data_IF_996783728460
#
_entry.id   IF_996783728460
#
_cell.length_a   1.000
_cell.length_b   1.000
_cell.length_c   1.000
_cell.angle_alpha   90.00
_cell.angle_beta   90.00
_cell.angle_gamma   90.00
#
_symmetry.space_group_name_H-M   'P 1'
#
loop_
_entity.id
_entity.type
_entity.pdbx_description
1 polymer ?
#
# COMPACT_ATOMS: atom_id res chain seq x y z
N UNK A 1 -43.76 -36.52 -5.31
CA UNK A 1 -42.65 -35.92 -5.22
C UNK A 1 -42.87 -34.88 -3.86
N UNK A 2 -42.27 -35.47 -2.93
CA UNK A 2 -42.88 -34.27 -1.25
C UNK A 2 -41.96 -33.79 -0.63
N UNK A 3 -42.29 -33.18 -0.11
CA UNK A 3 -41.26 -32.71 1.46
C UNK A 3 -39.91 -31.83 1.15
N UNK A 4 -40.12 -30.91 1.01
CA UNK A 4 -39.85 -29.72 2.27
C UNK A 4 -38.53 -29.52 3.10
N UNK A 5 -37.66 -28.86 2.79
CA UNK A 5 -36.77 -27.78 3.56
C UNK A 5 -36.47 -26.38 3.88
N UNK A 6 -37.43 -25.45 4.67
CA UNK A 6 -37.53 -24.86 5.14
C UNK A 6 -36.03 -23.77 5.06
N UNK A 7 -36.12 -22.85 4.89
CA UNK A 7 -35.60 -21.28 5.10
C UNK A 7 -36.46 -20.18 4.84
N UNK A 8 -37.11 -20.23 5.64
CA UNK A 8 -37.54 -18.75 5.84
C UNK A 8 -36.70 -17.66 6.68
N UNK A 9 -36.20 -16.71 6.26
CA UNK A 9 -35.31 -15.47 6.83
C UNK A 9 -36.37 -14.38 7.15
N UNK A 10 -37.00 -14.28 8.55
CA UNK A 10 -37.93 -13.17 8.28
C UNK A 10 -36.48 -11.50 8.71
N UNK A 11 -36.82 -11.08 8.19
CA UNK A 11 -35.75 -9.90 8.48
C UNK A 11 -36.89 -9.03 9.13
N UNK A 12 -36.50 -8.60 10.55
CA UNK A 12 -37.40 -7.91 10.80
C UNK A 12 -36.68 -6.30 10.44
N UNK A 13 -37.55 -5.82 10.09
CA UNK A 13 -36.50 -3.59 9.17
C UNK A 13 -37.83 -3.10 10.76
N UNK A 14 -36.41 -2.42 11.51
CA UNK A 14 -37.09 -1.68 12.44
C UNK A 14 -37.02 -0.35 11.58
N UNK A 15 -38.48 0.51 11.83
CA UNK A 15 -38.30 1.87 11.65
C UNK A 15 -37.66 2.31 12.93
N UNK A 16 -37.23 3.89 12.17
CA UNK A 16 -35.89 4.47 12.83
C UNK A 16 -37.03 4.98 14.74
N UNK A 17 -38.27 4.44 14.83
CA UNK A 17 -38.85 5.39 15.66
C UNK A 17 -39.28 3.97 16.80
N UNK A 18 -39.15 2.83 16.44
CA UNK A 18 -38.39 1.30 17.30
C UNK A 18 -40.07 0.94 17.73
N UNK A 19 -41.23 1.22 16.95
CA UNK A 19 -42.40 0.26 16.85
C UNK A 19 -42.55 -1.27 16.00
N UNK A 20 -42.82 -1.77 16.26
CA UNK A 20 -43.24 -3.06 15.22
C UNK A 20 -44.29 -2.89 14.49
N UNK A 21 -44.07 -2.85 12.88
CA UNK A 21 -45.40 -2.65 12.21
C UNK A 21 -45.54 -3.54 11.47
N UNK A 22 -46.54 -4.83 11.28
CA UNK A 22 -46.88 -5.94 10.23
C UNK A 22 -46.08 -6.38 9.56
N UNK A 23 -45.67 -7.82 9.49
CA UNK A 23 -45.40 -8.52 8.32
C UNK A 23 -45.97 -8.57 6.94
N UNK A 24 -45.27 -7.92 5.91
CA UNK A 24 -45.30 -8.04 4.65
C UNK A 24 -44.56 -8.99 4.29
N UNK A 25 -45.25 -9.70 3.13
CA UNK A 25 -44.68 -11.02 1.99
C UNK A 25 -43.92 -9.54 0.53
N UNK A 26 -43.10 -10.39 0.40
CA UNK A 26 -42.41 -9.88 -0.88
C UNK A 26 -43.13 -10.92 -1.87
N UNK A 27 -43.83 -10.50 -2.54
CA UNK A 27 -44.59 -11.36 -4.02
C UNK A 27 -43.51 -11.01 -5.04
N UNK A 28 -43.03 -11.92 -5.34
CA UNK A 28 -42.24 -11.39 -6.63
C UNK A 28 -42.85 -11.29 -8.06
N UNK A 29 -42.64 -9.58 -8.08
CA UNK A 29 -42.74 -8.98 -9.22
C UNK A 29 -41.97 -7.80 -9.83
N UNK A 30 -40.83 -8.13 -10.69
CA UNK A 30 -40.28 -6.98 -11.41
C UNK A 30 -38.94 -6.71 -11.68
N UNK A 31 -38.56 -7.88 -12.38
CA UNK A 31 -37.60 -8.04 -12.98
C UNK A 31 -37.08 -6.45 -13.88
N UNK A 32 -37.78 -5.44 -14.20
CA UNK A 32 -37.43 -4.20 -14.50
C UNK A 32 -37.12 -3.42 -13.75
N UNK A 33 -37.40 -3.47 -12.49
CA UNK A 33 -36.91 -2.34 -11.35
C UNK A 33 -35.54 -2.91 -11.26
N UNK A 34 -34.73 -3.53 -11.39
CA UNK A 34 -33.22 -4.04 -11.47
C UNK A 34 -32.60 -3.30 -12.38
N UNK A 35 -33.53 -3.45 -13.64
CA UNK A 35 -33.13 -2.27 -14.90
C UNK A 35 -33.40 -0.96 -15.15
N UNK A 36 -34.16 -0.31 -14.66
CA UNK A 36 -34.27 1.06 -14.48
C UNK A 36 -33.30 1.67 -13.16
N UNK A 37 -33.27 0.67 -12.17
CA UNK A 37 -31.86 1.43 -11.13
C UNK A 37 -30.53 1.15 -12.04
N UNK A 38 -30.15 0.07 -12.70
CA UNK A 38 -29.30 0.11 -13.48
C UNK A 38 -28.90 1.28 -14.30
N UNK A 39 -29.87 2.26 -14.70
CA UNK A 39 -29.94 3.35 -15.52
C UNK A 39 -29.45 4.86 -15.01
N UNK A 40 -30.10 5.00 -13.90
CA UNK A 40 -29.86 6.09 -13.20
C UNK A 40 -29.12 5.75 -11.58
N UNK A 41 -28.00 4.83 -11.84
CA UNK A 41 -27.10 4.56 -10.56
C UNK A 41 -25.72 5.05 -11.56
N UNK A 42 -24.95 5.95 -11.35
CA UNK A 42 -23.64 6.34 -11.81
C UNK A 42 -22.90 4.54 -12.06
N UNK A 43 -22.26 4.52 -12.70
CA UNK A 43 -20.97 3.23 -12.57
C UNK A 43 -20.91 3.58 -11.50
N UNK A 44 -20.80 2.29 -10.74
CA UNK A 44 -19.56 1.85 -9.76
C UNK A 44 -18.94 2.58 -9.89
N UNK A 45 -18.01 3.61 -9.60
CA UNK A 45 -16.70 4.42 -9.62
C UNK A 45 -15.51 3.17 -9.43
N UNK A 46 -15.30 2.53 -10.71
CA UNK A 46 -13.71 1.44 -9.76
C UNK A 46 -13.30 1.92 -8.78
N UNK A 47 -13.16 1.60 -7.91
CA UNK A 47 -12.22 1.56 -6.42
C UNK A 47 -10.86 2.17 -7.16
N UNK A 48 -10.96 3.01 -7.49
CA UNK A 48 -9.70 3.91 -7.52
C UNK A 48 -9.46 3.94 -5.98
N UNK A 49 -8.78 2.90 -5.58
CA UNK A 49 -7.95 2.93 -4.17
C UNK A 49 -7.46 4.27 -4.37
N UNK A 50 -8.00 5.29 -3.72
CA UNK A 50 -7.89 6.67 -2.96
C UNK A 50 -6.45 6.35 -2.93
N UNK A 51 -5.04 6.15 -3.51
CA UNK A 51 -3.80 6.10 -3.08
C UNK A 51 -3.75 7.31 -2.60
N UNK A 52 -3.65 7.24 -1.05
CA UNK A 52 -3.34 8.50 -0.18
C UNK A 52 -1.84 8.48 -1.07
N UNK A 53 -1.16 9.55 -1.40
CA UNK A 53 0.17 9.66 -1.53
C UNK A 53 0.81 8.84 -0.19
N UNK A 54 1.73 7.52 -1.00
CA UNK A 54 2.50 6.67 0.37
C UNK A 54 3.55 7.51 0.16
N UNK A 55 3.57 8.24 1.50
CA UNK A 55 4.81 8.91 1.48
C UNK A 55 5.53 8.01 1.49
N UNK A 56 6.96 8.44 0.80
CA UNK A 56 7.91 7.42 0.74
C UNK A 56 8.99 8.25 0.77
N UNK A 57 10.03 7.95 1.86
CA UNK A 57 11.24 8.91 2.05
C UNK A 57 12.30 8.03 2.68
N UNK A 58 13.21 8.39 2.27
CA UNK A 58 14.43 7.70 2.91
C UNK A 58 15.45 8.84 2.37
N UNK A 59 16.04 8.82 4.08
CA UNK A 59 17.46 9.86 4.25
C UNK A 59 19.33 9.06 4.33
N UNK A 60 19.74 9.31 3.00
CA UNK A 60 20.85 8.67 3.05
C UNK A 60 22.58 9.94 3.62
N UNK A 61 22.81 8.91 4.71
CA UNK A 61 24.16 10.03 5.37
C UNK A 61 25.06 9.77 4.86
N UNK A 62 26.73 10.51 4.70
CA UNK A 62 27.88 9.89 4.15
C UNK A 62 28.60 9.60 5.08
N UNK A 63 28.34 9.44 6.36
CA UNK A 63 28.82 9.08 7.46
C UNK A 63 28.05 8.16 7.98
N UNK A 64 28.53 7.18 9.56
CA UNK A 64 27.94 6.12 9.89
C UNK A 64 26.86 6.98 10.90
N UNK A 65 26.27 6.56 11.96
CA UNK A 65 25.63 7.18 13.00
C UNK A 65 24.86 8.64 12.66
N UNK A 66 24.09 8.69 10.91
CA UNK A 66 23.56 9.56 10.82
C UNK A 66 24.94 11.01 10.56
N UNK A 67 25.69 10.91 10.54
CA UNK A 67 26.74 12.06 10.32
C UNK A 67 27.07 12.52 8.79
N UNK A 68 27.74 13.83 8.69
CA UNK A 68 28.06 14.45 7.58
C UNK A 68 26.93 14.96 6.74
N UNK A 69 26.83 14.65 5.25
CA UNK A 69 25.85 15.11 4.60
C UNK A 69 25.03 14.39 4.64
N UNK A 70 23.83 14.83 4.54
CA UNK A 70 22.37 14.09 4.15
C UNK A 70 21.74 14.31 2.95
N UNK A 71 21.38 13.27 2.32
CA UNK A 71 20.54 13.58 1.07
C UNK A 71 19.36 12.73 1.49
N UNK A 72 17.51 13.46 0.55
CA UNK A 72 16.79 13.07 0.71
C UNK A 72 16.13 12.62 -0.17
N UNK A 73 15.90 11.12 -0.19
CA UNK A 73 15.13 10.78 -1.46
C UNK A 73 13.44 10.08 -1.27
N UNK A 74 13.05 10.71 -2.30
CA UNK A 74 11.49 10.60 -1.99
C UNK A 74 10.70 9.57 -3.65
N UNK A 75 11.87 8.93 -4.81
CA UNK A 75 11.67 8.68 -5.75
C UNK A 75 12.50 7.85 -5.92
N UNK A 76 12.34 6.97 -7.24
CA UNK A 76 13.07 5.50 -7.24
C UNK A 76 14.39 6.16 -8.19
N UNK A 77 15.80 5.34 -8.03
CA UNK A 77 17.18 6.05 -8.75
C UNK A 77 17.63 4.89 -8.99
N UNK A 78 17.82 4.94 -10.57
CA UNK A 78 18.61 3.88 -11.32
C UNK A 78 19.71 4.04 -11.22
N UNK A 79 20.49 5.13 -10.61
CA UNK A 79 21.96 5.22 -10.23
C UNK A 79 22.27 6.57 -9.65
N UNK A 80 22.06 5.88 -7.70
CA UNK A 80 22.14 6.70 -7.00
C UNK A 80 23.37 7.49 -6.51
N UNK A 81 24.80 6.92 -7.51
CA UNK A 81 26.02 7.19 -6.95
C UNK A 81 26.06 8.78 -7.76
N UNK A 82 25.07 9.26 -8.26
CA UNK A 82 24.84 10.49 -8.80
C UNK A 82 24.36 11.70 -7.84
N UNK A 83 23.76 11.04 -6.97
CA UNK A 83 22.72 12.03 -6.03
C UNK A 83 23.50 12.00 -4.51
N UNK A 84 24.59 10.86 -4.94
CA UNK A 84 25.44 11.00 -3.25
C UNK A 84 26.73 11.75 -3.66
N UNK A 85 27.10 12.64 -2.31
CA UNK A 85 28.55 13.00 -2.92
C UNK A 85 29.35 11.58 -2.57
N UNK A 86 29.31 10.89 -2.10
CA UNK A 86 30.03 9.63 -2.11
C UNK A 86 29.58 8.76 -2.52
N UNK A 87 30.64 7.68 -2.94
CA UNK A 87 30.36 6.29 -3.62
C UNK A 87 30.02 5.36 -2.61
N UNK A 88 29.73 5.32 -1.55
CA UNK A 88 29.31 4.46 -0.37
C UNK A 88 28.50 5.15 0.01
N UNK A 89 27.28 4.36 0.61
CA UNK A 89 25.58 4.96 2.32
C UNK A 89 26.73 4.20 2.97
N UNK A 90 26.84 5.10 3.97
CA UNK A 90 27.75 4.37 5.20
C UNK A 90 26.28 4.23 6.51
N UNK A 91 25.40 5.37 6.53
CA UNK A 91 24.11 4.82 7.29
C UNK A 91 22.92 5.35 6.49
N UNK A 92 21.95 4.74 6.63
CA UNK A 92 20.28 5.39 6.38
C UNK A 92 19.35 5.75 7.65
N UNK A 93 18.11 6.56 7.36
CA UNK A 93 17.14 6.78 8.15
C UNK A 93 15.82 6.34 6.86
N UNK A 94 14.98 5.34 7.09
CA UNK A 94 13.68 4.90 6.47
C UNK A 94 12.75 6.12 6.83
N UNK A 95 12.81 7.18 6.42
CA UNK A 95 10.90 7.75 7.44
C UNK A 95 9.74 7.32 7.21
N UNK A 96 9.65 7.04 5.78
CA UNK A 96 8.24 6.41 5.11
C UNK A 96 8.94 5.77 4.35
N UNK A 97 7.68 4.47 4.10
CA UNK A 97 7.46 3.55 2.71
C UNK A 97 8.63 2.65 3.32
N UNK A 98 8.50 1.38 2.37
CA UNK A 98 9.50 0.59 2.59
C UNK A 98 10.55 0.89 1.40
N UNK A 99 11.63 0.19 1.41
CA UNK A 99 12.89 0.38 0.05
C UNK A 99 13.03 -0.39 -0.50
N UNK A 100 13.62 -0.90 -1.47
CA UNK A 100 14.73 -1.84 -1.86
C UNK A 100 15.70 -1.16 -2.22
N UNK A 101 17.33 -1.19 -1.71
CA UNK A 101 18.19 -1.35 -2.04
C UNK A 101 19.06 -2.17 -3.29
N UNK A 102 19.98 -1.88 -4.16
CA UNK A 102 20.65 -2.67 -4.79
C UNK A 102 21.91 -2.12 -4.69
N UNK A 103 22.75 -3.53 -4.86
CA UNK A 103 23.92 -2.96 -4.69
C UNK A 103 24.77 -2.71 -5.88
N UNK A 104 24.08 -2.97 -7.56
CA UNK A 104 24.29 -1.76 -8.57
C UNK A 104 23.68 -1.40 -9.16
N UNK A 105 23.59 -0.75 -10.23
CA UNK A 105 23.41 0.34 -10.71
C UNK A 105 21.46 -0.31 -11.74
N UNK A 106 20.87 0.11 -11.93
CA UNK A 106 19.50 -0.21 -12.74
C UNK A 106 19.13 -1.42 -11.99
N UNK A 107 18.58 -1.58 -11.20
CA UNK A 107 17.94 -2.36 -10.21
C UNK A 107 18.47 -3.72 -10.45
N UNK A 108 20.07 -3.70 -10.49
CA UNK A 108 20.56 -5.24 -10.39
C UNK A 108 21.79 -6.06 -8.86
N UNK A 109 22.08 -6.69 -9.39
CA UNK A 109 22.97 -7.50 -8.15
C UNK A 109 21.82 -8.07 -6.94
N UNK A 110 22.86 -7.75 -5.80
CA UNK A 110 21.55 -7.95 -4.23
C UNK A 110 21.11 -7.10 -4.21
N UNK A 111 20.11 -7.47 -3.38
CA UNK A 111 19.11 -6.66 -2.82
C UNK A 111 18.76 -6.60 -1.20
N UNK A 112 18.63 -5.71 -1.13
CA UNK A 112 18.31 -5.29 0.55
C UNK A 112 17.03 -4.21 0.72
N UNK A 113 15.98 -5.02 1.47
CA UNK A 113 15.12 -4.52 2.18
C UNK A 113 15.09 -4.07 3.23
N UNK A 114 14.56 -2.63 3.14
CA UNK A 114 14.98 -2.01 4.01
C UNK A 114 13.03 -1.30 4.86
N UNK A 115 13.11 -1.69 5.89
CA UNK A 115 11.84 -1.31 6.49
C UNK A 115 11.97 0.18 7.64
N UNK A 116 10.80 0.83 7.44
CA UNK A 116 10.84 2.37 8.41
C UNK A 116 11.70 1.98 10.02
N UNK A 117 12.93 3.19 10.09
CA UNK A 117 13.84 2.74 11.34
C UNK A 117 14.94 3.89 10.65
N UNK A 118 15.81 3.47 11.91
CA UNK A 118 16.83 3.92 11.45
C UNK A 118 18.36 2.76 11.28
N UNK A 119 19.22 2.93 10.48
CA UNK A 119 20.12 2.21 10.63
C UNK A 119 21.68 3.01 10.23
N UNK A 120 22.22 2.91 11.28
CA UNK A 120 23.45 3.28 11.73
C UNK A 120 24.62 2.99 10.94
N UNK A 121 25.02 2.21 10.52
CA UNK A 121 25.73 1.29 9.69
C UNK A 121 25.03 0.12 8.49
N UNK A 122 26.37 0.05 7.67
CA UNK A 122 25.56 -0.96 6.39
C UNK A 122 25.42 -2.49 6.54
N UNK A 123 25.68 -2.73 7.74
CA UNK A 123 25.55 -4.07 8.07
C UNK A 123 24.33 -4.32 8.79
N UNK A 124 23.88 -3.17 9.01
CA UNK A 124 22.33 -3.37 9.75
C UNK A 124 21.16 -3.84 9.11
N UNK A 125 21.07 -3.15 7.48
CA UNK A 125 20.54 -4.04 6.49
C UNK A 125 20.60 -5.21 5.62
N UNK A 126 22.21 -5.64 6.32
CA UNK A 126 22.48 -6.80 6.18
C UNK A 126 23.80 -7.06 5.06
N UNK A 127 23.79 -5.68 4.79
CA UNK A 127 25.16 -5.52 3.40
C UNK A 127 26.65 -5.57 4.13
N UNK A 128 27.31 -6.28 2.97
CA UNK A 128 28.82 -6.20 3.57
C UNK A 128 29.84 -5.23 3.10
N UNK A 129 29.09 -4.25 2.26
CA UNK A 129 29.85 -3.33 1.95
C UNK A 129 28.80 -1.82 2.04
N UNK A 130 29.22 -0.21 2.32
CA UNK A 130 28.38 0.44 1.82
C UNK A 130 28.08 1.05 0.34
N UNK A 131 28.57 0.04 -0.66
CA UNK A 131 28.31 0.57 -2.09
C UNK A 131 26.53 -0.09 -2.37
N UNK A 132 25.73 0.79 -2.56
CA UNK A 132 24.37 0.83 -3.47
C UNK A 132 24.70 1.80 -4.69
N UNK A 133 24.25 0.82 -5.91
CA UNK A 133 23.82 1.22 -7.44
C UNK A 133 22.26 2.08 -7.61
N UNK A 134 22.12 1.22 -7.13
CA UNK A 134 20.11 1.78 -7.57
C UNK A 134 19.67 1.59 -6.27
N UNK A 135 18.24 2.22 -6.15
CA UNK A 135 16.90 2.10 -5.43
C UNK A 135 15.99 2.20 -5.61
N UNK A 136 14.95 1.74 -4.95
CA UNK A 136 13.60 1.87 -5.79
C UNK A 136 12.84 2.01 -4.29
N UNK A 137 11.43 2.57 -4.31
CA UNK A 137 9.93 1.96 -3.26
C UNK A 137 9.97 0.36 -3.71
N UNK A 138 9.21 0.41 -2.45
CA UNK A 138 8.50 -1.51 -2.78
C UNK A 138 6.99 -1.10 -2.52
N UNK A 139 6.53 -0.54 -3.55
CA UNK A 139 4.83 -0.23 -3.97
C UNK A 139 4.39 -2.00 -3.85
N UNK A 140 4.99 -3.05 -4.44
CA UNK A 140 4.21 -4.08 -4.46
C UNK A 140 3.86 -4.81 -2.87
N UNK A 141 4.65 -4.77 -1.64
CA UNK A 141 4.61 -4.78 -0.57
C UNK A 141 2.59 -4.75 0.01
N UNK A 142 1.96 -4.02 -1.03
CA UNK A 142 0.58 -4.14 0.20
C UNK A 142 -0.28 -4.58 -0.86
#
# INVERSE_FOLDING_TARGET
MGTNCSYLHYALITQPDGRPSGSYVICGTSFWVFFLYRLLLPPPTTHTHTHCPEFFTLAIYEKEDHRGNMVELTEDSPQVMDQLRSPEMLSCSVLDGYWILYELPNYRGRQYLLRPGQYRRFSEWGSMSGKVGSLRRATDLY
#
